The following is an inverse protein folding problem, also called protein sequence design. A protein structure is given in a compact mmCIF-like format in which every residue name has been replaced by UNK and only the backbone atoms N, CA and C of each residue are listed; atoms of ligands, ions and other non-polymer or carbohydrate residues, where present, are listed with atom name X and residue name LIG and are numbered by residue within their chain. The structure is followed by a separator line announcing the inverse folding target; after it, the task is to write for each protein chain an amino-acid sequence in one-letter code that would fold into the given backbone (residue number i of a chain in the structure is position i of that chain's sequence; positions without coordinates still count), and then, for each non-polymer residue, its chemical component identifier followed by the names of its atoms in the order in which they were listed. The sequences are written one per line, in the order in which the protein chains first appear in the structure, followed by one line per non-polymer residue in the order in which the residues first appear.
data_IF_007214956124
#
_entry.id   IF_007214956124
#
_cell.length_a   1.000
_cell.length_b   1.000
_cell.length_c   1.000
_cell.angle_alpha   90.00
_cell.angle_beta   90.00
_cell.angle_gamma   90.00
#
_symmetry.space_group_name_H-M   'P 1'
#
loop_
_entity.id
_entity.type
_entity.pdbx_description
1 polymer ?
#
# COMPACT_ATOMS: atom_id res chain seq x y z
N UNK A 1 -15.05 -6.29 7.28
CA UNK A 1 -14.56 -5.10 7.25
C UNK A 1 -15.32 -4.22 7.61
N UNK A 2 -14.80 -3.18 8.69
CA UNK A 2 -15.27 -2.17 9.51
C UNK A 2 -14.95 -0.85 8.69
N UNK A 3 -15.92 -0.05 9.20
CA UNK A 3 -15.88 1.30 8.72
C UNK A 3 -14.31 1.93 7.85
N UNK A 4 -13.11 1.60 8.72
CA UNK A 4 -12.17 2.34 8.66
C UNK A 4 -11.49 1.36 6.88
N UNK A 5 -11.80 0.23 6.90
CA UNK A 5 -11.56 0.06 5.49
C UNK A 5 -11.98 0.00 4.50
N UNK A 6 -13.18 0.36 4.66
CA UNK A 6 -14.31 0.96 3.30
C UNK A 6 -13.49 2.47 3.16
N UNK A 7 -13.46 3.23 4.28
CA UNK A 7 -13.18 4.60 3.78
C UNK A 7 -11.74 4.44 3.17
N UNK A 8 -11.15 3.46 3.16
CA UNK A 8 -9.59 3.26 2.30
C UNK A 8 -9.83 3.27 1.06
N UNK A 9 -10.90 2.14 0.41
CA UNK A 9 -10.96 1.58 -0.96
C UNK A 9 -11.13 2.42 -1.29
N UNK A 10 -11.88 3.86 -2.02
CA UNK A 10 -11.51 4.83 -3.27
C UNK A 10 -10.19 5.10 -3.10
N UNK A 11 -9.44 5.17 -2.36
CA UNK A 11 -8.05 5.86 -2.75
C UNK A 11 -7.29 4.69 -2.94
N UNK A 12 -7.46 3.41 -2.51
CA UNK A 12 -6.78 2.20 -2.93
C UNK A 12 -7.38 2.15 -4.23
N UNK A 13 -8.27 1.92 -4.95
CA UNK A 13 -8.86 1.64 -5.94
C UNK A 13 -7.89 2.83 -6.80
N UNK A 14 -7.89 4.03 -6.57
CA UNK A 14 -7.17 4.91 -7.12
C UNK A 14 -5.48 4.97 -7.44
N UNK A 15 -4.99 4.35 -6.20
CA UNK A 15 -3.26 4.02 -6.19
C UNK A 15 -3.39 2.75 -7.34
N UNK A 16 -3.97 1.72 -7.14
CA UNK A 16 -4.15 0.85 -8.02
C UNK A 16 -4.45 1.45 -9.78
N UNK A 17 -4.98 2.07 -9.49
CA UNK A 17 -5.25 2.55 -11.31
C UNK A 17 -4.08 3.53 -11.65
N UNK A 18 -3.52 4.11 -11.06
CA UNK A 18 -1.97 5.12 -11.01
C UNK A 18 -1.01 3.93 -10.93
N UNK A 19 -0.96 3.48 -9.96
CA UNK A 19 0.10 1.93 -9.96
C UNK A 19 0.11 1.32 -11.74
N UNK A 20 -0.96 0.75 -11.81
CA UNK A 20 -1.05 0.00 -12.92
C UNK A 20 -0.91 0.28 -14.51
N UNK A 21 -1.50 1.84 -14.47
CA UNK A 21 -1.49 1.98 -15.67
C UNK A 21 0.18 3.14 -15.86
N UNK A 22 0.89 3.03 -14.94
CA UNK A 22 2.44 3.91 -14.67
C UNK A 22 2.98 2.75 -15.22
N UNK A 23 3.18 1.35 -14.77
CA UNK A 23 4.30 0.08 -15.19
C UNK A 23 3.53 -0.05 -16.37
N UNK A 24 2.59 -0.34 -17.10
CA UNK A 24 2.71 -0.35 -18.31
C UNK A 24 2.66 0.63 -19.21
N UNK A 25 2.51 1.84 -18.77
CA UNK A 25 3.24 3.30 -19.67
C UNK A 25 4.78 2.92 -20.48
N UNK A 26 4.90 3.71 -21.59
CA UNK A 26 6.10 3.84 -21.82
C UNK A 26 7.41 4.60 -20.70
N UNK A 27 6.84 5.30 -20.14
CA UNK A 27 7.54 5.92 -19.10
C UNK A 27 7.20 5.22 -17.48
N UNK A 28 7.21 4.36 -17.18
CA UNK A 28 7.23 3.39 -16.67
C UNK A 28 8.51 1.96 -16.93
N UNK A 29 8.57 2.25 -18.29
CA UNK A 29 9.78 1.08 -18.99
C UNK A 29 10.86 1.82 -19.53
N UNK A 30 11.05 3.23 -18.72
CA UNK A 30 12.15 3.89 -18.88
C UNK A 30 13.28 3.71 -17.87
N UNK A 31 14.45 4.09 -17.31
CA UNK A 31 15.37 3.76 -16.52
C UNK A 31 14.72 4.83 -15.13
N UNK A 32 14.12 5.72 -15.41
CA UNK A 32 13.48 7.10 -14.92
C UNK A 32 12.29 6.15 -14.08
N UNK A 33 11.78 6.24 -15.08
CA UNK A 33 10.25 4.71 -14.29
C UNK A 33 10.58 3.62 -13.82
N UNK A 34 11.89 2.77 -13.53
CA UNK A 34 12.15 2.18 -13.36
C UNK A 34 12.75 2.73 -11.49
N UNK A 35 13.24 3.56 -11.29
CA UNK A 35 13.51 4.43 -10.51
C UNK A 35 12.54 4.89 -9.76
N UNK A 36 11.55 5.59 -10.34
CA UNK A 36 10.09 5.60 -9.58
C UNK A 36 9.98 4.46 -8.50
N UNK A 37 9.66 3.23 -9.48
CA UNK A 37 9.33 2.21 -9.06
C UNK A 37 9.78 1.62 -8.19
N UNK A 38 11.45 1.88 -8.10
CA UNK A 38 11.81 1.27 -6.67
C UNK A 38 12.11 2.71 -6.15
N UNK A 39 11.63 3.48 -5.66
CA UNK A 39 11.87 4.34 -4.49
C UNK A 39 9.79 4.17 -4.41
N UNK A 40 8.89 3.83 -5.24
CA UNK A 40 7.39 3.41 -4.24
C UNK A 40 7.65 1.72 -3.76
N UNK A 41 8.47 0.89 -4.65
CA UNK A 41 8.50 -0.31 -3.45
C UNK A 41 9.31 -0.35 -2.15
N UNK A 42 10.49 0.39 -2.38
CA UNK A 42 11.22 1.42 -0.72
C UNK A 42 10.09 1.86 0.09
N UNK A 43 9.30 2.48 -0.19
CA UNK A 43 8.06 3.15 0.78
C UNK A 43 7.33 1.92 0.98
N UNK A 44 7.01 1.40 0.16
CA UNK A 44 5.33 0.24 1.05
C UNK A 44 6.15 -0.91 1.01
N UNK A 45 7.55 -1.10 1.17
CA UNK A 45 7.87 -2.41 0.84
C UNK A 45 7.70 -2.63 2.82
N UNK A 46 8.48 -1.76 3.64
CA UNK A 46 8.50 -1.84 5.17
C UNK A 46 6.76 -1.85 5.60
N UNK A 47 6.26 -1.51 5.06
CA UNK A 47 4.67 -1.25 5.47
C UNK A 47 4.10 -2.89 5.60
N UNK A 48 4.24 -3.86 5.32
CA UNK A 48 4.02 -5.02 5.38
C UNK A 48 4.62 -5.68 6.47
N UNK A 49 5.57 -5.82 6.15
CA UNK A 49 6.38 -6.88 8.17
C UNK A 49 6.17 -5.42 9.12
N UNK A 50 6.90 -4.34 9.14
CA UNK A 50 6.30 -3.07 10.37
C UNK A 50 4.82 -3.58 10.86
N UNK A 51 3.62 -3.10 9.78
CA UNK A 51 2.35 -3.50 10.59
C UNK A 51 1.92 -4.93 10.57
N UNK A 52 2.72 -5.77 10.00
CA UNK A 52 2.30 -6.95 10.73
C UNK A 52 2.78 -7.65 11.86
N UNK A 53 4.11 -7.05 12.30
CA UNK A 53 4.50 -7.32 13.25
C UNK A 53 4.21 -6.53 14.71
N UNK A 54 3.31 -5.46 14.16
CA UNK A 54 2.45 -5.00 15.32
C UNK A 54 1.27 -5.21 15.84
N UNK A 55 0.17 -6.00 14.68
CA UNK A 55 -0.90 -6.77 14.71
C UNK A 55 -0.46 -7.85 15.57
N UNK A 56 0.57 -8.79 15.52
CA UNK A 56 0.85 -9.59 16.51
C UNK A 56 0.94 -9.43 17.60
N UNK A 57 1.86 -8.47 18.44
CA UNK A 57 2.50 -8.32 19.20
C UNK A 57 0.75 -7.50 20.03
N UNK A 58 0.09 -6.54 19.38
CA UNK A 58 -1.19 -6.52 19.95
C UNK A 58 -2.19 -7.52 20.22
N UNK A 59 -2.13 -8.46 18.72
CA UNK A 59 -2.77 -9.76 19.12
C UNK A 59 -2.86 -10.21 20.56
N UNK A 60 -1.44 -10.74 21.15
CA UNK A 60 -0.83 -11.45 21.95
C UNK A 60 -1.12 -10.66 23.57
N UNK A 61 -1.00 -9.37 23.61
CA UNK A 61 -2.41 -8.86 24.53
C UNK A 61 -3.80 -9.08 24.83
N UNK A 62 -4.36 -8.42 23.22
CA UNK A 62 -5.90 -8.54 23.10
C UNK A 62 -6.29 -9.50 23.45
N UNK A 63 -5.62 -10.70 22.13
CA UNK A 63 -6.33 -11.87 22.11
C UNK A 63 -7.81 -11.28 20.86
N UNK A 64 -7.20 -10.84 19.24
CA UNK A 64 -8.44 -10.57 18.83
C UNK A 64 -8.97 -11.59 18.02
N UNK A 65 -10.96 -11.57 18.41
CA UNK A 65 -10.97 -12.42 16.80
C UNK A 65 -10.97 -12.65 15.91
N UNK A 66 -10.92 -13.37 15.45
CA UNK A 66 -10.41 -13.99 13.63
C UNK A 66 -10.99 -12.67 12.56
N UNK A 67 -12.16 -11.85 12.80
CA UNK A 67 -12.95 -10.97 12.11
C UNK A 67 -11.92 -9.93 12.02
N UNK A 68 -11.87 -9.40 13.19
CA UNK A 68 -10.64 -8.09 13.80
C UNK A 68 -9.01 -7.90 13.15
N UNK A 69 -8.86 -9.73 13.40
CA UNK A 69 -7.21 -9.90 12.75
C UNK A 69 -7.33 -10.03 10.78
N UNK A 70 -8.22 -10.15 10.49
CA UNK A 70 -8.68 -10.36 9.44
C UNK A 70 -8.95 -8.56 8.44
N UNK A 71 -9.83 -7.85 9.07
CA UNK A 71 -9.91 -6.82 9.11
C UNK A 71 -8.57 -5.92 9.24
N UNK A 72 -7.92 -6.14 10.14
CA UNK A 72 -6.83 -5.34 10.12
C UNK A 72 -5.72 -5.76 9.20
N UNK A 73 -5.40 -6.92 9.13
CA UNK A 73 -4.66 -7.55 7.78
C UNK A 73 -5.33 -6.86 6.26
N UNK A 74 -6.24 -6.59 6.06
CA UNK A 74 -6.97 -5.80 4.71
C UNK A 74 -7.07 -4.87 4.87
N UNK A 75 -6.89 -3.63 6.10
CA UNK A 75 -5.80 -2.60 6.42
C UNK A 75 -4.77 -2.61 5.78
N UNK A 76 -3.79 -3.06 6.66
CA UNK A 76 -2.72 -3.56 6.43
C UNK A 76 -2.16 -3.51 4.73
N UNK A 77 -2.76 -4.25 3.94
CA UNK A 77 -2.90 -4.56 2.25
C UNK A 77 -3.24 -3.19 1.74
N UNK A 78 -4.49 -2.74 1.93
CA UNK A 78 -4.81 -1.11 1.75
C UNK A 78 -4.03 -0.51 1.64
N UNK A 79 -3.36 0.12 3.01
CA UNK A 79 -2.41 0.99 3.06
C UNK A 79 -1.16 0.90 2.41
N UNK A 80 -0.72 -0.46 2.34
CA UNK A 80 0.38 -0.67 1.43
C UNK A 80 0.28 -0.50 0.44
N UNK A 81 -0.70 -0.71 -0.52
CA UNK A 81 -0.83 -0.66 -1.96
C UNK A 81 -1.27 1.18 -1.99
N UNK A 82 -1.96 1.82 -1.38
CA UNK A 82 -1.99 3.17 -1.12
C UNK A 82 -0.61 3.97 -1.34
N UNK A 83 0.24 3.11 -0.53
CA UNK A 83 1.26 4.60 0.05
C UNK A 83 2.39 3.90 -1.70
N UNK A 84 1.94 2.72 -1.98
CA UNK A 84 2.59 2.73 -3.47
C UNK A 84 2.13 3.48 -4.47
N UNK A 85 1.40 3.22 -4.68
CA UNK A 85 0.59 4.45 -6.45
C UNK A 85 1.05 5.38 -5.67
N UNK A 86 0.50 6.19 -4.45
CA UNK A 86 0.71 7.63 -3.95
C UNK A 86 2.07 8.10 -4.77
N UNK A 87 3.11 7.62 -3.92
CA UNK A 87 4.52 7.20 -4.31
C UNK A 87 4.94 7.34 -5.75
N UNK A 88 4.29 6.52 -6.16
CA UNK A 88 4.28 6.67 -8.36
C UNK A 88 3.73 8.01 -8.64
N UNK A 89 2.41 8.58 -7.97
CA UNK A 89 2.03 9.71 -8.61
C UNK A 89 3.04 10.77 -8.06
N UNK A 90 3.34 10.57 -6.88
CA UNK A 90 4.24 11.84 -6.44
C UNK A 90 5.61 12.20 -7.10
N UNK A 91 5.93 10.91 -7.12
CA UNK A 91 7.67 11.14 -8.11
C UNK A 91 7.60 10.82 -9.75
N UNK A 92 6.04 10.91 -10.33
CA UNK A 92 5.91 11.07 -11.39
C UNK A 92 5.79 12.80 -12.25
N UNK A 93 4.93 13.52 -11.14
CA UNK A 93 5.37 14.49 -11.14
C UNK A 93 6.18 15.31 -10.47
N UNK A 94 7.15 15.58 -10.02
CA UNK A 94 8.54 16.00 -9.90
C UNK A 94 9.37 15.77 -10.94
N UNK A 95 9.56 16.95 -11.34
CA UNK A 95 10.30 16.78 -12.73
C UNK A 95 11.92 16.55 -12.85
#
# INVERSE_FOLDING_TARGET
MKIAGVLLLPFFFYALYVFFTFIRSSEGKSERGQNILNHSYKAALPIMPIGWLLIEVTHSFINYSFETYRDLMWILILITFIVQGFTVHTYKNKQ
#
